data_IF_802052662041
#
_entry.id   IF_802052662041
#
_cell.length_a   1.000
_cell.length_b   1.000
_cell.length_c   1.000
_cell.angle_alpha   90.00
_cell.angle_beta   90.00
_cell.angle_gamma   90.00
#
_symmetry.space_group_name_H-M   'P 1'
#
loop_
_entity.id
_entity.type
_entity.pdbx_description
1 polymer ?
#
# COMPACT_ATOMS: atom_id res chain seq x y z
N UNK A 1 -1.00 11.05 13.47
CA UNK A 1 -0.54 11.58 14.71
C UNK A 1 -0.58 13.27 14.54
N UNK A 2 -0.47 14.04 13.73
CA UNK A 2 -0.10 15.50 13.33
C UNK A 2 -1.63 16.13 14.12
N UNK A 3 -2.70 15.67 13.64
CA UNK A 3 -3.89 16.12 14.80
C UNK A 3 -3.73 15.72 16.27
N UNK A 4 -3.32 14.71 16.76
CA UNK A 4 -3.24 14.64 17.88
C UNK A 4 -1.87 15.39 18.49
N UNK A 5 -0.59 16.00 17.80
CA UNK A 5 0.27 16.76 18.10
C UNK A 5 -0.10 18.27 18.32
N UNK A 6 -0.97 18.73 17.45
CA UNK A 6 -1.48 19.84 17.22
C UNK A 6 -2.51 20.06 18.43
N UNK A 7 -3.21 19.23 18.63
CA UNK A 7 -4.13 19.62 19.78
C UNK A 7 -3.55 19.28 21.47
N UNK A 8 -2.70 19.01 21.31
CA UNK A 8 -1.75 18.53 22.93
C UNK A 8 -1.08 20.25 23.07
N UNK A 9 -0.78 20.47 21.72
CA UNK A 9 -0.21 22.10 21.50
C UNK A 9 -1.22 22.98 21.71
N UNK A 10 -2.53 22.72 21.77
CA UNK A 10 -3.19 23.87 21.37
C UNK A 10 -3.35 24.55 20.73
N UNK A 11 -3.37 24.25 19.49
CA UNK A 11 -3.58 24.60 18.19
C UNK A 11 -4.25 24.09 17.24
N UNK A 12 -4.87 24.75 16.39
CA UNK A 12 -6.23 24.26 15.56
C UNK A 12 -5.66 23.42 14.43
N UNK A 13 -6.44 22.18 13.92
CA UNK A 13 -6.13 21.46 13.01
C UNK A 13 -6.46 22.73 11.64
N UNK A 14 -5.68 22.49 10.68
CA UNK A 14 -5.93 22.84 9.55
C UNK A 14 -7.06 22.17 8.73
N UNK A 15 -7.92 23.15 7.31
CA UNK A 15 -9.13 21.98 7.24
C UNK A 15 -8.62 21.60 6.13
N UNK A 16 -7.87 21.07 5.47
CA UNK A 16 -7.16 20.32 4.75
C UNK A 16 -6.31 18.88 5.71
N UNK A 17 -6.73 19.25 6.97
CA UNK A 17 -6.21 17.31 7.60
C UNK A 17 -7.23 16.88 8.11
N UNK A 18 -6.95 15.65 7.09
CA UNK A 18 -8.65 14.70 7.32
C UNK A 18 -8.13 13.57 8.44
N UNK A 19 -7.22 13.17 8.99
CA UNK A 19 -6.81 12.68 10.39
C UNK A 19 -7.50 13.00 11.13
N UNK A 20 -7.55 12.44 11.99
CA UNK A 20 -8.15 12.77 13.65
C UNK A 20 -7.27 12.43 15.19
N UNK A 21 -7.26 13.30 15.47
CA UNK A 21 -6.98 13.30 17.07
C UNK A 21 -6.74 11.62 17.70
N UNK A 22 -5.85 10.97 18.05
CA UNK A 22 -5.67 9.97 18.89
C UNK A 22 -5.98 10.50 20.99
N UNK A 23 -6.03 11.63 21.01
CA UNK A 23 -5.99 12.42 22.36
C UNK A 23 -7.11 11.58 23.39
N UNK A 24 -8.52 11.42 22.45
CA UNK A 24 -9.28 10.90 23.24
C UNK A 24 -9.09 9.31 23.40
N UNK A 25 -8.58 8.61 22.72
CA UNK A 25 -7.96 7.07 22.94
C UNK A 25 -7.28 6.96 24.27
N UNK A 26 -5.86 7.98 24.07
CA UNK A 26 -5.31 8.13 24.63
C UNK A 26 -5.68 8.81 26.32
N UNK A 27 -6.75 9.39 26.52
CA UNK A 27 -6.99 9.67 27.51
C UNK A 27 -8.11 8.62 28.20
N UNK A 28 -8.64 7.84 27.75
CA UNK A 28 -9.24 6.55 27.91
C UNK A 28 -8.93 5.77 28.82
N UNK A 29 -9.55 5.27 29.75
CA UNK A 29 -9.01 4.50 31.46
C UNK A 29 -8.87 3.06 30.84
N UNK A 30 -9.79 2.62 29.48
CA UNK A 30 -10.41 1.45 29.15
C UNK A 30 -9.05 0.65 28.15
N UNK A 31 -9.26 -0.70 27.83
CA UNK A 31 -8.02 -0.84 26.44
C UNK A 31 -9.41 -1.48 25.70
N UNK A 32 -8.95 -2.08 24.79
CA UNK A 32 -9.30 -2.96 23.52
C UNK A 32 -9.94 -2.13 22.33
N UNK A 33 -10.95 -2.05 21.74
CA UNK A 33 -11.75 -0.75 21.01
C UNK A 33 -12.70 -0.22 21.54
N UNK A 34 -11.86 1.47 22.02
CA UNK A 34 -12.25 2.36 22.69
C UNK A 34 -13.20 3.42 21.80
N UNK A 35 -13.02 3.30 20.32
CA UNK A 35 -13.34 4.19 19.44
C UNK A 35 -14.31 2.75 18.08
N UNK A 36 -15.56 2.73 17.94
CA UNK A 36 -15.74 1.76 17.12
C UNK A 36 -16.09 2.29 15.63
N UNK A 37 -16.02 3.86 15.59
CA UNK A 37 -15.47 4.20 14.14
C UNK A 37 -14.29 4.29 13.99
N UNK A 38 -13.37 3.39 14.34
CA UNK A 38 -11.94 3.43 14.15
C UNK A 38 -11.75 2.02 13.58
N UNK A 39 -12.52 1.30 12.50
CA UNK A 39 -12.74 0.29 12.01
C UNK A 39 -11.51 -0.27 10.99
N UNK A 40 -11.03 0.77 10.76
CA UNK A 40 -10.48 0.32 9.26
C UNK A 40 -9.26 1.49 9.69
N UNK A 41 -7.76 1.58 8.24
CA UNK A 41 -7.06 2.04 8.00
C UNK A 41 -6.84 2.02 6.74
N UNK A 42 -6.93 2.76 6.21
CA UNK A 42 -6.68 3.15 4.99
C UNK A 42 -4.88 3.05 4.49
N UNK A 43 -4.64 2.70 3.81
CA UNK A 43 -2.94 2.50 3.13
C UNK A 43 -2.69 2.81 1.66
N UNK A 44 -2.36 3.92 1.59
CA UNK A 44 -1.59 4.47 -0.19
C UNK A 44 0.08 4.27 -0.25
N UNK A 45 0.13 3.99 -1.48
CA UNK A 45 1.77 3.93 -2.34
C UNK A 45 1.99 4.95 -3.26
N UNK A 46 2.48 5.74 -3.78
CA UNK A 46 3.05 6.06 -5.07
C UNK A 46 4.24 5.77 -5.69
N UNK A 47 5.41 6.93 -6.14
CA UNK A 47 6.76 6.63 -6.30
C UNK A 47 7.33 6.73 -5.05
N UNK A 48 7.99 5.59 -4.81
CA UNK A 48 9.36 5.79 -3.87
C UNK A 48 10.15 5.84 -4.36
N UNK A 49 10.62 5.05 -5.49
CA UNK A 49 12.01 5.62 -6.50
C UNK A 49 11.58 5.24 -7.84
N UNK A 50 12.12 5.68 -8.89
CA UNK A 50 11.96 5.42 -10.01
C UNK A 50 12.60 4.17 -10.99
N UNK A 51 12.00 3.17 -9.77
CA UNK A 51 12.34 1.72 -9.88
C UNK A 51 11.88 0.85 -11.19
N UNK A 52 11.02 1.54 -12.28
CA UNK A 52 10.57 0.84 -13.12
C UNK A 52 11.92 0.55 -14.52
N UNK A 53 11.74 -0.04 -15.09
CA UNK A 53 12.44 -0.45 -16.11
C UNK A 53 12.88 0.94 -16.75
N UNK A 54 14.35 1.36 -17.33
CA UNK A 54 14.41 2.78 -17.79
C UNK A 54 13.96 2.55 -19.55
N UNK A 55 13.62 3.74 -19.62
CA UNK A 55 13.56 5.71 -19.25
C UNK A 55 12.51 5.74 -18.32
N UNK A 56 11.49 4.98 -17.64
CA UNK A 56 10.10 4.81 -16.86
C UNK A 56 10.90 5.81 -15.67
N UNK A 57 10.26 6.66 -15.21
CA UNK A 57 10.39 7.14 -13.73
C UNK A 57 9.27 7.07 -12.89
N UNK A 58 8.02 6.28 -13.59
CA UNK A 58 7.25 5.86 -12.77
C UNK A 58 7.06 4.88 -11.59
N UNK A 59 6.64 4.99 -10.73
CA UNK A 59 6.34 3.98 -9.27
C UNK A 59 5.35 3.14 -9.71
N UNK A 60 4.74 2.44 -8.03
CA UNK A 60 4.18 1.41 -7.94
C UNK A 60 2.72 2.11 -7.34
N UNK A 61 2.16 2.67 -8.45
CA UNK A 61 0.85 2.66 -7.28
C UNK A 61 -0.13 2.15 -6.57
N UNK A 62 -0.57 1.84 -5.52
CA UNK A 62 -1.73 1.20 -4.64
C UNK A 62 -2.43 1.90 -3.07
N UNK A 63 -3.38 1.38 -3.49
CA UNK A 63 -4.40 2.03 -2.04
C UNK A 63 -5.02 0.91 -1.80
N UNK A 64 -4.81 0.63 -0.32
CA UNK A 64 -5.60 -0.43 0.47
C UNK A 64 -6.72 -0.09 1.41
N UNK A 65 -7.75 -0.49 1.97
CA UNK A 65 -8.36 -0.61 2.77
C UNK A 65 -8.26 -1.66 4.42
N UNK A 66 -7.74 -1.62 5.12
CA UNK A 66 -7.55 -2.86 6.60
C UNK A 66 -8.53 -2.53 7.21
N UNK A 67 -9.43 -3.34 7.43
CA UNK A 67 -10.27 -3.83 8.74
C UNK A 67 -9.80 -5.04 10.11
N UNK A 68 -10.37 -5.15 10.66
CA UNK A 68 -9.57 -6.61 11.74
C UNK A 68 -9.63 -7.70 10.61
N UNK A 69 -10.49 -8.20 9.99
CA UNK A 69 -10.51 -9.20 9.10
C UNK A 69 -10.31 -9.39 8.12
N UNK A 70 -10.37 -8.14 7.69
CA UNK A 70 -9.81 -8.39 5.92
C UNK A 70 -8.81 -7.22 5.37
N UNK A 71 -7.71 -7.75 4.59
CA UNK A 71 -7.12 -6.43 3.88
C UNK A 71 -7.52 -6.52 2.25
N UNK A 72 -8.16 -5.40 1.82
CA UNK A 72 -8.14 -5.46 0.76
C UNK A 72 -7.09 -4.22 -0.34
N UNK A 73 -6.52 -4.43 -1.27
CA UNK A 73 -5.64 -4.12 -1.91
C UNK A 73 -5.99 -3.89 -3.51
N UNK A 74 -5.79 -2.80 -3.70
CA UNK A 74 -6.01 -2.25 -5.55
C UNK A 74 -4.93 -1.49 -6.14
N UNK A 75 -4.19 -2.04 -6.75
CA UNK A 75 -3.09 -1.77 -8.02
C UNK A 75 -3.35 -1.24 -8.57
N UNK A 76 -3.27 0.50 -8.94
CA UNK A 76 -3.68 1.02 -10.07
C UNK A 76 -2.65 0.89 -11.56
N UNK A 77 -1.70 0.07 -11.13
CA UNK A 77 -0.57 -0.22 -12.24
C UNK A 77 0.07 -1.80 -12.35
N UNK A 78 -0.86 -2.67 -12.85
CA UNK A 78 -0.75 -4.12 -12.31
C UNK A 78 0.30 -4.74 -13.05
N UNK A 79 0.41 -4.04 -14.30
CA UNK A 79 1.79 -4.37 -14.96
C UNK A 79 2.66 -4.01 -14.85
N UNK A 80 3.05 -3.11 -13.84
CA UNK A 80 4.52 -2.93 -13.11
C UNK A 80 4.89 -3.29 -12.38
N UNK A 81 6.05 -3.49 -11.97
CA UNK A 81 6.93 -4.44 -10.91
C UNK A 81 6.95 -3.24 -9.28
N UNK A 82 6.31 -4.46 -8.30
CA UNK A 82 5.94 -3.54 -7.06
C UNK A 82 7.35 -3.74 -6.28
N UNK A 83 8.65 -4.15 -6.52
CA UNK A 83 9.51 -3.96 -5.87
C UNK A 83 11.29 -3.20 -6.92
N UNK A 84 9.96 -2.80 -7.80
CA UNK A 84 11.17 -2.35 -9.56
C UNK A 84 11.41 -3.32 -10.23
N UNK A 85 11.71 -3.14 -11.47
CA UNK A 85 12.19 -4.04 -12.47
C UNK A 85 12.79 -4.61 -12.15
N UNK A 86 13.09 -6.44 -12.50
CA UNK A 86 14.45 -7.28 -12.70
C UNK A 86 15.12 -6.85 -14.15
N UNK A 87 14.99 -6.00 -15.11
CA UNK A 87 15.68 -5.90 -16.16
C UNK A 87 16.56 -4.33 -15.72
N UNK A 88 16.84 -3.73 -14.54
CA UNK A 88 17.19 -2.74 -14.03
C UNK A 88 16.41 -1.70 -14.47
N UNK A 89 16.51 -0.48 -13.82
CA UNK A 89 16.16 1.13 -13.93
C UNK A 89 16.88 1.90 -14.13
N UNK A 90 16.09 3.16 -13.66
CA UNK A 90 17.16 4.75 -13.95
C UNK A 90 17.79 5.03 -12.81
N UNK A 91 17.37 3.62 -11.49
CA UNK A 91 18.57 3.66 -10.39
C UNK A 91 20.08 2.99 -10.84
N UNK A 92 19.77 2.38 -11.73
CA UNK A 92 20.81 1.68 -12.08
C UNK A 92 20.97 0.22 -11.82
N UNK A 93 20.15 -0.34 -10.66
CA UNK A 93 19.91 -1.44 -10.64
C UNK A 93 18.88 -2.49 -10.56
N UNK A 94 18.71 -3.72 -10.75
CA UNK A 94 17.28 -4.20 -10.77
C UNK A 94 16.91 -4.56 -9.02
N UNK A 95 15.42 -4.07 -9.26
CA UNK A 95 14.73 -4.33 -8.14
C UNK A 95 14.90 -3.31 -7.18
N UNK A 96 14.83 -2.17 -7.89
CA UNK A 96 15.51 -0.83 -7.25
C UNK A 96 14.54 -0.21 -5.76
N UNK A 97 13.45 -0.37 -5.80
CA UNK A 97 12.41 0.17 -4.97
C UNK A 97 12.43 -1.39 -3.36
N UNK A 98 13.64 -1.83 -3.21
CA UNK A 98 13.95 -2.77 -2.27
C UNK A 98 15.38 -2.75 -1.77
N UNK A 99 15.31 -2.18 -0.67
CA UNK A 99 17.10 -1.82 -0.23
C UNK A 99 17.91 -2.80 -0.55
N UNK A 100 19.25 -3.26 -0.78
CA UNK A 100 19.64 -4.37 -0.90
C UNK A 100 20.44 -5.07 0.44
N UNK A 101 20.33 -6.02 0.46
CA UNK A 101 20.49 -6.86 1.40
C UNK A 101 20.96 -9.11 1.28
N UNK A 102 21.61 -9.37 2.30
CA UNK A 102 21.89 -11.10 1.58
C UNK A 102 20.41 -11.50 1.46
N UNK A 103 19.65 -11.51 1.86
CA UNK A 103 18.32 -12.00 1.58
C UNK A 103 17.73 -11.98 0.55
N UNK A 104 17.85 -9.87 0.15
CA UNK A 104 17.50 -10.01 -1.07
C UNK A 104 18.35 -10.75 -2.33
N UNK A 105 19.33 -10.43 -2.10
CA UNK A 105 20.47 -11.54 -3.21
C UNK A 105 20.34 -12.81 -3.30
N UNK A 106 20.08 -13.60 -2.17
CA UNK A 106 19.49 -14.93 -2.15
C UNK A 106 18.63 -15.21 -2.81
N UNK A 107 17.40 -14.06 -3.00
CA UNK A 107 16.06 -14.37 -3.59
C UNK A 107 16.32 -14.46 -4.76
N UNK A 108 16.86 -13.25 -5.46
CA UNK A 108 16.88 -13.13 -7.21
C UNK A 108 18.08 -13.87 -7.51
N UNK A 109 19.24 -14.18 -6.91
CA UNK A 109 19.89 -15.30 -7.93
C UNK A 109 19.76 -16.46 -7.91
N UNK A 110 18.80 -17.26 -6.65
CA UNK A 110 18.10 -18.29 -7.25
C UNK A 110 16.43 -18.33 -7.54
N UNK A 111 16.25 -17.44 -7.82
CA UNK A 111 14.56 -17.21 -8.22
C UNK A 111 14.11 -18.41 -8.99
N UNK A 112 15.06 -19.13 -9.66
CA UNK A 112 14.65 -20.46 -10.83
C UNK A 112 14.89 -21.63 -10.03
N UNK A 113 14.94 -21.94 -8.58
CA UNK A 113 15.06 -23.06 -7.98
C UNK A 113 13.78 -23.49 -7.61
N UNK A 114 13.09 -24.33 -7.37
CA UNK A 114 11.77 -24.47 -7.01
C UNK A 114 11.72 -24.34 -5.30
N UNK A 115 12.97 -24.81 -4.60
CA UNK A 115 12.88 -24.52 -3.30
C UNK A 115 12.47 -23.11 -2.71
N UNK A 116 13.30 -21.83 -3.55
CA UNK A 116 12.72 -20.35 -3.21
C UNK A 116 12.31 -19.46 -4.14
N UNK A 117 11.43 -19.97 -5.19
CA UNK A 117 10.91 -19.92 -6.37
C UNK A 117 9.41 -19.09 -5.62
N UNK A 118 9.09 -20.05 -4.86
CA UNK A 118 7.90 -19.07 -3.86
C UNK A 118 7.79 -17.85 -3.06
N UNK A 119 9.19 -17.94 -2.41
CA UNK A 119 9.37 -16.61 -1.50
C UNK A 119 9.65 -15.95 -2.64
N UNK A 120 10.77 -15.47 -3.57
CA UNK A 120 10.74 -15.21 -4.74
C UNK A 120 9.63 -14.62 -5.32
N UNK A 121 8.79 -15.14 -5.73
CA UNK A 121 7.60 -14.54 -6.68
C UNK A 121 6.94 -13.60 -5.58
N UNK A 122 6.49 -14.17 -3.69
CA UNK A 122 6.39 -13.38 -2.98
C UNK A 122 6.82 -11.97 -3.19
N UNK A 123 7.91 -11.98 -3.30
CA UNK A 123 8.50 -10.87 -2.74
C UNK A 123 8.60 -9.64 -3.72
N UNK A 124 8.90 -10.32 -5.50
CA UNK A 124 9.34 -9.50 -6.51
C UNK A 124 8.24 -9.62 -7.87
N UNK A 125 7.17 -10.89 -7.97
CA UNK A 125 6.50 -10.82 -9.17
C UNK A 125 5.28 -9.58 -9.09
N UNK A 126 5.03 -9.66 -10.00
CA UNK A 126 3.49 -8.57 -10.28
C UNK A 126 2.60 -9.00 -9.43
N UNK A 127 1.95 -8.24 -9.29
CA UNK A 127 0.43 -7.83 -8.45
C UNK A 127 -1.04 -8.11 -9.49
N UNK A 128 -1.67 -8.87 -9.62
CA UNK A 128 -2.69 -8.63 -9.80
C UNK A 128 -3.59 -7.25 -9.92
N UNK A 129 -4.78 -6.59 -9.96
CA UNK A 129 -5.07 -5.12 -9.76
C UNK A 129 -5.84 -5.09 -8.63
N UNK A 130 -6.56 -6.38 -8.20
CA UNK A 130 -7.04 -6.90 -7.00
C UNK A 130 -6.27 -7.75 -6.07
N UNK A 131 -6.21 -7.65 -4.50
CA UNK A 131 -5.95 -8.57 -3.55
C UNK A 131 -6.66 -8.44 -2.63
N UNK A 132 -7.26 -9.93 -1.78
CA UNK A 132 -7.85 -9.71 -0.86
C UNK A 132 -7.00 -10.67 -0.11
N UNK A 133 -7.13 -10.18 1.26
CA UNK A 133 -6.59 -11.40 2.83
C UNK A 133 -7.71 -11.27 3.12
N UNK A 134 -7.62 -12.77 3.61
CA UNK A 134 -8.82 -12.84 5.12
C UNK A 134 -7.33 -13.41 5.92
N UNK A 135 -7.45 -12.04 6.87
CA UNK A 135 -6.54 -12.41 8.16
C UNK A 135 -6.84 -13.28 9.16
N UNK A 136 -8.05 -13.69 9.47
CA UNK A 136 -8.40 -14.65 10.35
C UNK A 136 -7.60 -16.23 9.92
N UNK A 137 -8.09 -16.14 8.53
CA UNK A 137 -8.04 -17.82 7.70
C UNK A 137 -6.08 -17.72 7.68
N UNK A 138 -5.67 -16.28 7.17
CA UNK A 138 -3.95 -16.39 6.31
C UNK A 138 -3.56 -14.98 6.97
N UNK A 139 -3.28 -14.70 8.46
CA UNK A 139 -2.46 -13.72 9.36
C UNK A 139 -1.40 -13.73 8.97
N UNK A 140 -0.67 -14.15 7.70
CA UNK A 140 0.48 -13.90 7.10
C UNK A 140 0.20 -13.44 5.68
N UNK A 141 -0.93 -13.62 5.48
CA UNK A 141 -1.30 -12.66 3.67
C UNK A 141 -0.44 -13.46 2.61
N UNK A 142 -0.76 -14.38 2.44
CA UNK A 142 0.01 -15.29 1.71
C UNK A 142 -0.97 -15.68 0.43
N UNK A 143 -2.42 -15.79 1.05
CA UNK A 143 -3.34 -16.51 0.15
C UNK A 143 -4.23 -15.24 -0.35
N UNK A 144 -4.07 -14.78 -2.03
CA UNK A 144 -5.46 -13.84 -2.08
C UNK A 144 -6.43 -14.65 -2.48
N UNK A 145 -7.15 -14.05 -2.18
CA UNK A 145 -8.55 -14.74 -2.24
C UNK A 145 -9.73 -13.92 -3.07
N UNK A 146 -9.20 -12.92 -3.57
CA UNK A 146 -9.96 -11.80 -4.13
C UNK A 146 -10.88 -12.51 -5.79
N UNK A 147 -10.24 -13.84 -6.10
CA UNK A 147 -10.93 -14.43 -7.28
C UNK A 147 -11.70 -15.32 -6.97
N UNK A 148 -11.61 -15.47 -5.34
CA UNK A 148 -12.79 -16.62 -4.84
C UNK A 148 -13.94 -16.34 -4.56
N UNK A 149 -15.67 -16.81 -5.27
CA UNK A 149 -16.67 -16.15 -5.41
C UNK A 149 -17.24 -16.26 -4.11
N UNK A 150 -16.76 -16.91 -2.94
CA UNK A 150 -16.96 -17.16 -1.78
C UNK A 150 -16.52 -15.55 -0.73
N UNK A 151 -15.91 -14.94 -1.12
CA UNK A 151 -15.64 -13.52 -0.84
C UNK A 151 -15.81 -12.68 -1.78
N UNK A 152 -16.69 -12.46 -2.69
CA UNK A 152 -17.34 -11.53 -3.93
C UNK A 152 -17.66 -10.37 -3.18
N UNK A 153 -18.69 -10.97 -1.64
CA UNK A 153 -19.35 -10.09 -1.09
C UNK A 153 -18.47 -9.27 -0.35
N UNK A 154 -17.51 -9.42 0.38
CA UNK A 154 -16.97 -8.48 1.20
C UNK A 154 -15.81 -7.77 0.50
N UNK A 155 -14.98 -8.65 -0.93
CA UNK A 155 -14.61 -7.91 -1.76
C UNK A 155 -15.48 -6.66 -2.14
N UNK A 156 -16.47 -6.74 -2.97
CA UNK A 156 -17.29 -5.96 -2.83
C UNK A 156 -17.73 -4.61 -2.48
N UNK A 157 -17.87 -4.95 -0.68
CA UNK A 157 -17.94 -3.57 0.33
C UNK A 157 -16.76 -3.05 0.62
N UNK A 158 -15.52 -3.87 0.41
CA UNK A 158 -14.66 -2.93 1.06
C UNK A 158 -13.85 -2.22 -0.23
N UNK A 159 -14.16 -2.58 -1.56
CA UNK A 159 -13.72 -1.55 -2.95
C UNK A 159 -14.66 -0.59 -2.83
N UNK A 160 -16.23 -0.47 -2.32
CA UNK A 160 -16.65 0.77 -2.29
C UNK A 160 -16.29 1.59 -1.51
N UNK A 161 -16.17 0.28 0.02
CA UNK A 161 -15.68 1.70 1.02
C UNK A 161 -14.19 2.00 0.74
N UNK A 162 -13.51 1.80 0.03
CA UNK A 162 -12.44 2.65 -0.14
C UNK A 162 -12.35 3.51 -0.96
N UNK A 163 -13.47 3.19 -2.21
CA UNK A 163 -13.58 4.50 -3.20
C UNK A 163 -14.64 5.62 -2.58
N UNK A 164 -15.21 5.78 -1.48
CA UNK A 164 -16.04 6.67 -0.77
C UNK A 164 -14.63 7.10 0.37
N UNK A 165 -13.97 6.49 0.55
CA UNK A 165 -12.95 7.19 1.55
C UNK A 165 -12.11 8.25 0.86
N UNK A 166 -11.92 7.06 -0.55
CA UNK A 166 -10.57 8.13 -0.86
C UNK A 166 -11.93 9.41 -2.41
N UNK A 167 -12.94 9.33 -2.30
CA UNK A 167 -13.65 10.38 -2.63
C UNK A 167 -13.62 11.43 -1.30
N UNK A 168 -13.72 11.28 -0.78
CA UNK A 168 -14.06 11.58 0.39
C UNK A 168 -12.84 12.77 1.32
N UNK A 169 -11.68 12.11 0.62
CA UNK A 169 -10.25 12.88 0.98
C UNK A 169 -9.79 13.48 -0.27
N UNK A 170 -10.27 13.68 -1.25
CA UNK A 170 -9.86 13.87 -2.91
C UNK A 170 -8.61 13.63 -2.92
N UNK A 171 -8.36 12.28 -2.85
CA UNK A 171 -7.22 11.20 -3.31
C UNK A 171 -7.29 11.14 -5.56
N UNK A 172 -6.15 11.86 -5.79
CA UNK A 172 -5.94 12.06 -6.94
C UNK A 172 -6.19 10.61 -7.87
N UNK A 173 -6.11 9.97 -7.27
CA UNK A 173 -6.40 8.31 -7.79
C UNK A 173 -8.00 8.27 -8.46
N UNK A 174 -8.98 8.55 -7.39
CA UNK A 174 -10.31 8.56 -7.22
C UNK A 174 -10.85 9.29 -8.39
N UNK A 175 -10.06 10.59 -8.33
CA UNK A 175 -10.48 11.59 -9.54
C UNK A 175 -9.60 11.66 -10.86
N UNK A 176 -8.84 9.97 -11.00
CA UNK A 176 -8.57 10.42 -12.26
C UNK A 176 -7.47 10.86 -13.08
N UNK A 177 -7.07 12.05 -11.42
CA UNK A 177 -5.46 12.44 -11.94
C UNK A 177 -4.19 11.75 -11.19
N UNK A 178 -4.70 10.87 -11.17
CA UNK A 178 -3.60 10.15 -10.31
C UNK A 178 -2.04 9.91 -11.02
N UNK A 179 -1.97 10.11 -12.41
CA UNK A 179 -0.71 10.30 -12.95
C UNK A 179 0.06 11.30 -12.68
N UNK A 180 -0.73 12.86 -12.46
CA UNK A 180 -0.57 13.93 -12.38
C UNK A 180 0.98 13.71 -11.38
N UNK A 181 0.80 12.78 -10.12
CA UNK A 181 1.49 12.15 -9.36
C UNK A 181 3.23 12.02 -9.94
N UNK A 182 3.00 11.09 -10.62
CA UNK A 182 4.06 11.10 -11.57
C UNK A 182 5.05 12.26 -12.26
N UNK A 183 4.29 13.03 -12.73
CA UNK A 183 4.56 14.15 -13.39
C UNK A 183 5.88 15.15 -12.85
N UNK A 184 5.90 14.98 -11.37
CA UNK A 184 6.75 15.29 -10.28
C UNK A 184 8.02 15.10 -10.21
N UNK A 185 9.66 16.16 -10.74
CA UNK A 185 10.55 15.31 -11.03
C UNK A 185 10.38 14.50 -9.28
N UNK A 186 12.08 13.42 -9.76
CA UNK A 186 12.80 12.53 -8.61
C UNK A 186 13.73 13.60 -8.10
N UNK A 187 13.90 13.49 -6.50
CA UNK A 187 14.76 14.80 -6.41
C UNK A 187 15.99 13.61 -5.49
N UNK A 188 15.20 12.97 -5.27
CA UNK A 188 15.90 12.13 -4.32
C UNK A 188 17.99 11.31 -4.91
N UNK A 189 18.12 11.73 -6.69
CA UNK A 189 19.61 12.01 -6.75
C UNK A 189 19.86 13.34 -7.94
N UNK A 190 20.40 13.76 -6.30
CA UNK A 190 20.55 15.20 -6.86
C UNK A 190 22.45 15.12 -6.47
#
# INVERSE_FOLDING_TARGET
LAPTLLGAAGLARPPAMTGRSLEPLLAAAGSGRIDPARDHVLIGRERHTPAQEAPSTGGYPMRAIRTDDYLYIRNHKPDRWPSGSPAGSTMGWDYADCDDSPTKRYLVERQADPAVKAFSDLAFAKRPAEELYDLAADPEQLVNVAADPAHAGVKAALAKQLDEELAATADPRSAGRGDDLESHPYLGQT
#
